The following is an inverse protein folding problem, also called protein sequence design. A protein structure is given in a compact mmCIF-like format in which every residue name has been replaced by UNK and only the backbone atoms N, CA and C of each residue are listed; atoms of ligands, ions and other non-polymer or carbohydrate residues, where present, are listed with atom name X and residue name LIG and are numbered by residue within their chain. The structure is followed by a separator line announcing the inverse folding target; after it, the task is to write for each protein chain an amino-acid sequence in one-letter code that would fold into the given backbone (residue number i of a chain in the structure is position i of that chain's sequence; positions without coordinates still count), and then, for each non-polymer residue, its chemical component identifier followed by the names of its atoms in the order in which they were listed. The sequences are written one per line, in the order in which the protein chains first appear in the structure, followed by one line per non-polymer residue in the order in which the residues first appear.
data_IF_327970485162
#
_entry.id   IF_327970485162
#
_cell.length_a   1.000
_cell.length_b   1.000
_cell.length_c   1.000
_cell.angle_alpha   90.00
_cell.angle_beta   90.00
_cell.angle_gamma   90.00
#
_symmetry.space_group_name_H-M   'P 1'
#
loop_
_entity.id
_entity.type
_entity.pdbx_description
1 polymer ?
#
# COMPACT_ATOMS: atom_id res chain seq x y z
N UNK A 1 -23.66 -15.62 5.32
CA UNK A 1 -23.87 -14.23 6.07
C UNK A 1 -22.64 -12.81 5.61
N UNK A 2 -22.88 -12.10 4.24
CA UNK A 2 -21.69 -11.22 4.68
C UNK A 2 -22.06 -10.22 5.41
N UNK A 3 -21.29 -10.35 6.78
CA UNK A 3 -21.39 -9.44 7.93
C UNK A 3 -20.33 -8.25 7.32
N UNK A 4 -20.34 -7.34 7.42
CA UNK A 4 -19.80 -6.18 7.18
C UNK A 4 -18.42 -5.76 9.33
N UNK A 5 -17.54 -6.10 9.17
CA UNK A 5 -16.86 -6.62 10.63
C UNK A 5 -16.22 -5.24 10.44
N UNK A 6 -15.94 -4.54 10.03
CA UNK A 6 -15.09 -2.97 10.22
C UNK A 6 -15.24 -2.24 8.56
N UNK A 7 -14.65 -0.91 8.74
CA UNK A 7 -14.24 -0.09 7.55
C UNK A 7 -13.40 0.53 7.98
N UNK A 8 -12.57 1.28 7.15
CA UNK A 8 -11.75 2.13 7.22
C UNK A 8 -11.50 3.35 5.87
N UNK A 9 -10.97 4.40 6.27
CA UNK A 9 -10.47 5.01 4.87
C UNK A 9 -8.78 5.47 5.46
N UNK A 10 -8.05 5.73 4.21
CA UNK A 10 -6.84 6.17 4.27
C UNK A 10 -6.32 7.19 3.03
N UNK A 11 -5.57 8.17 3.47
CA UNK A 11 -4.87 9.28 2.73
C UNK A 11 -3.70 8.59 1.87
N UNK A 12 -2.78 7.91 2.84
CA UNK A 12 -1.70 7.40 2.64
C UNK A 12 -1.91 5.78 1.91
N UNK A 13 -2.46 5.05 2.74
CA UNK A 13 -2.08 3.48 2.31
C UNK A 13 -2.79 2.64 3.72
N UNK A 14 -3.32 1.65 3.01
CA UNK A 14 -3.94 0.97 3.92
C UNK A 14 -2.71 -0.28 3.86
N UNK A 15 -2.57 -0.98 4.73
CA UNK A 15 -1.62 -1.88 5.11
C UNK A 15 -2.23 -2.98 5.81
N UNK A 16 -2.54 -4.50 5.38
CA UNK A 16 -2.39 -5.62 5.96
C UNK A 16 -1.13 -6.27 6.17
N UNK A 17 -0.84 -6.99 7.89
CA UNK A 17 0.17 -7.72 8.10
C UNK A 17 -0.32 -8.73 9.37
N UNK A 18 0.54 -9.00 10.06
CA UNK A 18 0.62 -10.33 10.41
C UNK A 18 0.35 -9.90 12.15
N UNK A 19 -0.36 -8.89 12.74
CA UNK A 19 0.20 -8.68 13.86
C UNK A 19 0.89 -8.42 14.19
N UNK A 20 1.24 -9.35 15.93
CA UNK A 20 2.27 -9.31 16.65
C UNK A 20 3.26 -10.99 16.52
N UNK A 21 2.00 -12.02 15.29
CA UNK A 21 2.93 -12.53 14.83
C UNK A 21 4.10 -12.61 14.25
N UNK A 22 5.03 -13.30 14.31
CA UNK A 22 6.66 -13.13 12.97
C UNK A 22 6.17 -14.20 12.20
N UNK A 23 4.83 -15.17 12.21
CA UNK A 23 4.40 -15.76 10.82
C UNK A 23 3.76 -15.19 10.01
N UNK A 24 4.76 -15.49 8.55
CA UNK A 24 4.02 -15.42 7.69
C UNK A 24 2.21 -15.62 6.67
N UNK A 25 1.60 -14.83 6.45
CA UNK A 25 0.47 -15.14 5.86
C UNK A 25 0.27 -15.19 4.53
N UNK A 26 -0.51 -16.00 4.14
CA UNK A 26 -1.34 -16.58 2.66
C UNK A 26 -2.76 -15.65 2.62
N UNK A 27 -2.88 -15.48 1.29
CA UNK A 27 -3.87 -14.43 1.04
C UNK A 27 -3.82 -14.43 -0.56
N UNK A 28 -5.20 -14.39 -1.20
CA UNK A 28 -5.24 -14.15 -2.66
C UNK A 28 -5.59 -12.81 -2.70
N UNK A 29 -4.83 -11.91 -3.86
CA UNK A 29 -5.37 -10.75 -4.42
C UNK A 29 -6.41 -11.32 -5.74
N UNK A 30 -7.30 -10.04 -5.77
CA UNK A 30 -8.02 -10.20 -6.92
C UNK A 30 -8.51 -8.31 -7.19
N UNK A 31 -8.18 -8.24 -8.69
CA UNK A 31 -8.48 -6.73 -9.03
C UNK A 31 -9.70 -6.63 -10.18
N UNK A 32 -10.60 -5.99 -9.96
CA UNK A 32 -11.71 -5.99 -10.98
C UNK A 32 -12.48 -7.44 -11.40
N UNK A 33 -12.59 -8.36 -10.09
CA UNK A 33 -12.44 -9.72 -10.46
C UNK A 33 -11.88 -10.84 -10.75
N UNK A 34 -11.00 -10.09 -11.23
CA UNK A 34 -9.84 -10.86 -11.97
C UNK A 34 -8.86 -11.72 -10.80
N UNK A 35 -8.68 -12.96 -11.05
CA UNK A 35 -7.39 -13.58 -10.03
C UNK A 35 -5.96 -12.67 -10.76
N UNK A 36 -5.32 -12.29 -9.22
CA UNK A 36 -3.72 -11.81 -9.91
C UNK A 36 -2.90 -12.76 -9.23
N UNK A 37 -3.21 -13.47 -8.15
CA UNK A 37 -1.88 -14.51 -7.54
C UNK A 37 -2.51 -14.89 -6.06
N UNK A 38 -2.12 -15.92 -5.50
CA UNK A 38 -1.82 -16.17 -4.16
C UNK A 38 -0.59 -16.36 -3.54
N UNK A 39 -0.19 -15.45 -2.72
CA UNK A 39 0.99 -15.31 -2.27
C UNK A 39 1.08 -15.27 -0.27
N UNK A 40 2.29 -16.00 -0.02
CA UNK A 40 2.80 -15.89 1.24
C UNK A 40 3.96 -14.97 0.94
N UNK A 41 3.31 -14.06 2.51
CA UNK A 41 4.29 -12.75 2.76
C UNK A 41 4.17 -12.02 4.12
N UNK A 42 4.75 -11.78 4.52
CA UNK A 42 4.33 -10.72 5.50
C UNK A 42 3.63 -9.68 5.83
N UNK A 43 2.90 -9.61 4.39
CA UNK A 43 1.59 -8.61 4.49
C UNK A 43 1.48 -7.91 2.87
N UNK A 44 1.06 -6.66 2.30
CA UNK A 44 0.64 -6.24 1.58
C UNK A 44 -0.23 -5.04 2.25
N UNK A 45 0.44 -3.88 1.02
CA UNK A 45 -0.16 -2.68 1.26
C UNK A 45 -0.20 -2.04 -0.10
N UNK A 46 -1.28 -1.17 -0.25
CA UNK A 46 -2.10 -0.73 -0.76
C UNK A 46 -2.32 0.89 -0.95
N UNK A 47 -1.45 1.20 -1.83
CA UNK A 47 -1.43 2.75 -1.52
C UNK A 47 -1.75 3.83 -2.73
N UNK A 48 -1.73 5.09 -2.49
CA UNK A 48 -2.56 6.38 -3.06
C UNK A 48 -0.97 6.66 -3.62
N UNK A 49 -1.30 7.57 -4.93
CA UNK A 49 0.19 8.55 -5.20
C UNK A 49 1.07 9.33 -3.78
N UNK A 50 0.01 9.96 -3.19
CA UNK A 50 0.22 10.69 -1.93
C UNK A 50 1.29 9.92 -0.58
N UNK A 51 0.58 8.15 -0.65
CA UNK A 51 1.19 7.20 0.01
C UNK A 51 2.51 6.36 -0.29
N UNK A 52 2.49 6.72 -1.92
CA UNK A 52 4.04 6.37 -1.92
C UNK A 52 5.16 6.55 -1.83
N UNK A 53 4.84 7.62 -1.24
CA UNK A 53 6.14 8.37 -0.35
C UNK A 53 6.37 8.23 0.73
N UNK A 54 5.22 7.30 1.52
CA UNK A 54 4.80 6.46 2.92
C UNK A 54 5.50 5.18 2.90
N UNK A 55 5.09 4.50 3.86
CA UNK A 55 5.41 3.04 4.08
C UNK A 55 5.35 2.25 2.82
N UNK A 56 4.61 2.81 1.88
CA UNK A 56 5.00 1.91 0.57
C UNK A 56 6.39 2.01 -0.43
N UNK A 57 7.02 3.25 0.13
CA UNK A 57 8.06 3.40 -0.40
C UNK A 57 9.51 2.68 0.55
N UNK A 58 9.12 2.50 1.79
CA UNK A 58 10.06 1.64 2.60
C UNK A 58 10.02 0.35 2.22
N UNK A 59 8.80 0.15 1.75
CA UNK A 59 8.89 -1.81 1.08
C UNK A 59 9.16 -1.59 -0.10
N UNK A 60 9.73 -0.74 -0.49
CA UNK A 60 10.13 -0.89 -2.34
C UNK A 60 9.01 -0.68 -3.49
N UNK A 61 8.27 -0.21 -2.75
CA UNK A 61 7.08 0.95 -4.01
C UNK A 61 7.65 1.56 -4.93
N UNK A 62 6.81 2.22 -6.33
CA UNK A 62 7.92 3.32 -7.10
C UNK A 62 7.29 4.67 -6.26
N UNK A 63 7.89 5.87 -6.39
CA UNK A 63 7.28 7.00 -6.39
C UNK A 63 6.14 6.91 -7.53
N UNK A 64 5.31 7.74 -7.10
CA UNK A 64 3.87 7.88 -7.75
C UNK A 64 3.66 9.85 -7.78
N UNK A 65 3.74 10.28 -9.40
CA UNK A 65 3.35 11.67 -9.18
C UNK A 65 1.75 11.48 -8.30
N UNK A 66 1.73 12.42 -7.37
CA UNK A 66 0.74 13.04 -6.82
C UNK A 66 -1.04 13.05 -7.68
N UNK A 67 -0.93 13.68 -9.04
CA UNK A 67 -1.78 14.28 -9.75
C UNK A 67 -2.00 12.35 -10.59
N UNK A 68 -1.30 11.64 -10.60
CA UNK A 68 -2.07 10.31 -11.29
C UNK A 68 -2.88 9.50 -10.56
N UNK A 69 -3.94 9.07 -11.38
CA UNK A 69 -5.02 8.36 -11.27
C UNK A 69 -4.41 6.85 -10.98
N UNK A 70 -4.04 6.88 -10.21
CA UNK A 70 -3.32 5.51 -9.92
C UNK A 70 -3.64 5.06 -8.46
N UNK A 71 -3.66 3.73 -8.29
CA UNK A 71 -3.23 3.06 -6.98
C UNK A 71 -1.41 1.50 -7.25
N UNK A 72 -1.22 1.98 -6.17
CA UNK A 72 -0.37 0.62 -6.25
C UNK A 72 0.01 -0.13 -5.31
N UNK A 73 -0.11 -1.77 -5.32
CA UNK A 73 0.11 -2.96 -4.77
C UNK A 73 1.42 -3.20 -4.29
N UNK A 74 1.75 -3.40 -2.79
CA UNK A 74 3.95 -3.70 -2.77
C UNK A 74 3.01 -4.23 -2.08
N UNK A 75 3.83 -5.53 -2.19
CA UNK A 75 3.83 -6.81 -1.45
C UNK A 75 5.06 -6.28 0.00
N UNK A 76 4.94 -6.93 0.88
CA UNK A 76 5.75 -7.09 2.55
C UNK A 76 6.66 -8.26 2.16
N UNK A 77 7.70 -8.58 2.15
CA UNK A 77 8.29 -9.41 2.26
C UNK A 77 8.26 -10.70 1.67
N UNK A 78 7.71 -10.77 0.36
CA UNK A 78 7.16 -11.83 -0.17
C UNK A 78 8.01 -13.54 -0.43
N UNK A 79 7.41 -14.24 0.21
CA UNK A 79 8.75 -15.75 -0.29
C UNK A 79 8.73 -16.32 -1.59
N UNK A 80 8.27 -15.26 -2.56
CA UNK A 80 8.93 -15.63 -4.16
C UNK A 80 9.26 -14.51 -4.44
N UNK A 81 10.78 -15.06 -5.05
CA UNK A 81 12.02 -14.00 -5.45
C UNK A 81 11.06 -12.80 -7.22
N UNK A 82 10.31 -13.19 -7.12
CA UNK A 82 9.40 -12.63 -8.71
C UNK A 82 8.26 -11.61 -8.25
N UNK A 83 7.60 -11.72 -7.02
CA UNK A 83 6.91 -10.87 -6.81
C UNK A 83 7.78 -9.36 -7.01
N UNK A 84 6.46 -8.60 -7.23
CA UNK A 84 6.99 -6.86 -7.60
C UNK A 84 5.66 -5.80 -7.21
N UNK A 85 6.07 -4.75 -6.56
CA UNK A 85 4.51 -4.08 -6.68
C UNK A 85 4.11 -3.66 -8.12
N UNK A 86 2.89 -3.61 -8.48
CA UNK A 86 1.75 -3.44 -9.18
C UNK A 86 1.23 -1.77 -9.26
N UNK A 87 1.11 -1.25 -9.87
CA UNK A 87 0.51 -0.28 -9.98
C UNK A 87 -0.56 -0.88 -11.24
N UNK A 88 -1.98 -0.01 -10.63
CA UNK A 88 -3.18 -0.34 -10.90
C UNK A 88 -3.79 1.00 -11.35
N UNK A 89 -4.99 1.09 -11.95
CA UNK A 89 -5.85 2.26 -12.02
C UNK A 89 -6.66 2.93 -10.40
N UNK A 90 -6.64 3.98 -10.44
CA UNK A 90 -7.01 4.99 -9.16
C UNK A 90 -8.69 4.03 -9.22
N UNK A 91 -9.54 3.72 -9.72
CA UNK A 91 -10.74 3.18 -9.75
C UNK A 91 -10.84 1.53 -9.63
N UNK A 92 -9.85 1.05 -9.75
CA UNK A 92 -9.70 -0.04 -9.59
C UNK A 92 -10.31 -0.84 -8.49
N UNK A 93 -11.32 -2.32 -8.26
CA UNK A 93 -11.55 -2.73 -7.26
C UNK A 93 -10.85 -4.29 -6.59
N UNK A 94 -10.40 -3.65 -5.72
CA UNK A 94 -8.69 -4.78 -4.99
C UNK A 94 -9.91 -5.51 -3.98
N UNK A 95 -9.63 -6.67 -3.89
CA UNK A 95 -10.01 -8.00 -2.94
C UNK A 95 -9.15 -8.30 -2.61
N UNK A 96 -8.98 -8.84 -0.86
CA UNK A 96 -8.15 -9.43 -0.72
C UNK A 96 -8.59 -10.71 0.14
N UNK A 97 -8.18 -11.95 -0.27
CA UNK A 97 -8.68 -13.00 0.29
C UNK A 97 -7.80 -13.49 1.20
N UNK A 98 -7.99 -13.88 2.54
CA UNK A 98 -7.81 -14.37 3.71
C UNK A 98 -7.81 -15.72 3.80
N UNK A 99 -6.26 -16.37 3.25
CA UNK A 99 -6.52 -17.86 3.63
C UNK A 99 -7.36 -18.49 5.11
N UNK A 100 -8.11 -19.61 5.17
CA UNK A 100 -8.77 -20.36 5.79
C UNK A 100 -7.82 -20.91 6.35
N UNK A 101 -6.35 -21.08 6.04
CA UNK A 101 -5.38 -22.08 6.45
C UNK A 101 -4.44 -21.03 7.45
N UNK A 102 -4.42 -19.99 7.12
CA UNK A 102 -4.06 -18.81 8.40
C UNK A 102 -3.98 -19.57 9.99
N UNK A 103 -3.23 -19.70 10.47
CA UNK A 103 -3.22 -19.49 11.86
C UNK A 103 -3.09 -18.75 12.66
N UNK A 104 -3.32 -17.37 11.84
CA UNK A 104 -2.55 -15.95 12.37
C UNK A 104 -4.29 -15.25 12.14
N UNK A 105 -4.52 -14.00 13.11
CA UNK A 105 -5.44 -12.92 12.55
C UNK A 105 -4.62 -12.18 11.71
N UNK A 106 -4.53 -11.66 10.70
CA UNK A 106 -4.56 -10.28 9.80
C UNK A 106 -4.77 -9.77 10.56
N UNK A 107 -4.15 -8.10 10.13
CA UNK A 107 -4.59 -7.21 11.19
C UNK A 107 -4.38 -6.12 9.81
N UNK A 108 -5.55 -5.23 9.43
CA UNK A 108 -5.68 -4.07 8.53
C UNK A 108 -5.63 -2.72 9.47
N UNK A 109 -4.53 -1.80 9.19
CA UNK A 109 -4.21 -0.41 8.97
C UNK A 109 -4.79 -0.21 7.92
N UNK A 110 -5.48 1.61 8.27
CA UNK A 110 -5.45 2.77 7.46
C UNK A 110 -4.49 4.06 8.36
N UNK A 111 -3.69 4.11 7.20
CA UNK A 111 -2.68 5.68 7.79
C UNK A 111 -1.75 5.17 9.39
N UNK A 112 -1.59 3.71 8.97
CA UNK A 112 -0.82 3.36 10.46
C UNK A 112 -1.89 3.43 11.65
N UNK A 113 -3.00 3.28 11.70
CA UNK A 113 -4.08 3.82 12.51
C UNK A 113 -5.01 2.74 12.48
N UNK A 114 -6.23 2.40 13.29
CA UNK A 114 -7.58 1.69 12.76
C UNK A 114 -7.19 0.59 12.62
N UNK A 115 -6.77 -0.18 14.00
CA UNK A 115 -6.71 -1.67 13.64
C UNK A 115 -7.61 -2.25 13.32
N UNK A 116 -8.14 -3.08 12.25
CA UNK A 116 -9.04 -4.11 12.01
C UNK A 116 -8.56 -5.39 11.72
N UNK A 117 -9.04 -6.14 13.17
CA UNK A 117 -8.41 -7.95 13.26
C UNK A 117 -9.40 -8.45 11.62
N UNK A 118 -8.41 -9.33 11.14
CA UNK A 118 -9.62 -10.03 10.58
C UNK A 118 -9.63 -11.79 10.57
N UNK A 119 -9.89 -12.86 10.04
CA UNK A 119 -10.40 -13.78 10.36
C UNK A 119 -9.49 -14.44 9.43
N UNK A 120 -9.40 -15.83 9.43
CA UNK A 120 -8.76 -16.71 8.39
C UNK A 120 -10.46 -17.25 7.62
N UNK A 121 -10.75 -16.86 6.54
CA UNK A 121 -11.30 -16.52 4.84
C UNK A 121 -12.46 -15.29 4.97
N UNK A 122 -11.92 -14.31 5.57
CA UNK A 122 -12.59 -13.14 5.75
C UNK A 122 -12.13 -12.86 4.29
N UNK A 123 -12.93 -11.24 4.03
CA UNK A 123 -12.76 -10.61 2.31
C UNK A 123 -12.57 -9.36 2.54
N UNK A 124 -11.51 -8.87 2.48
CA UNK A 124 -11.53 -7.50 2.38
C UNK A 124 -11.21 -6.62 1.12
N UNK A 125 -12.22 -5.63 0.93
CA UNK A 125 -12.16 -5.09 -0.41
C UNK A 125 -11.65 -3.39 -0.03
N UNK A 126 -11.42 -3.47 -1.04
CA UNK A 126 -10.13 -1.99 -1.06
C UNK A 126 -10.50 -1.14 -2.59
N UNK A 127 -11.23 0.39 -2.37
CA UNK A 127 -11.30 0.57 -3.43
C UNK A 127 -10.99 2.34 -3.50
N UNK A 128 -11.12 3.25 -4.31
CA UNK A 128 -11.30 4.49 -4.01
C UNK A 128 -12.38 5.30 -2.99
N UNK A 129 -11.77 6.16 -2.48
CA UNK A 129 -13.27 6.40 -1.74
C UNK A 129 -13.84 7.35 -2.93
N UNK A 130 -15.20 7.99 -2.48
CA UNK A 130 -16.19 8.57 -3.44
C UNK A 130 -15.84 10.16 -3.29
N UNK A 131 -15.00 10.50 -1.95
CA UNK A 131 -14.64 12.22 -1.74
C UNK A 131 -13.01 12.14 -1.95
N UNK A 132 -12.79 13.06 -2.52
CA UNK A 132 -11.36 13.15 -2.85
C UNK A 132 -10.47 14.80 -1.70
N UNK A 133 -9.28 14.15 -1.08
CA UNK A 133 -8.88 15.30 0.14
C UNK A 133 -8.11 15.82 -0.83
N UNK A 134 -8.81 17.12 -1.21
CA UNK A 134 -7.79 18.89 -1.79
C UNK A 134 -6.64 19.21 -1.21
N UNK A 135 -5.30 18.90 -1.11
CA UNK A 135 -4.62 19.51 -0.53
C UNK A 135 -4.06 20.15 -1.09
N UNK A 136 -3.70 21.65 -0.29
CA UNK A 136 -3.49 23.32 -0.57
C UNK A 136 -2.18 23.11 -0.26
N UNK A 137 -1.05 23.44 -1.19
CA UNK A 137 0.31 24.14 -1.76
C UNK A 137 0.91 25.68 -1.67
N UNK A 138 1.59 25.94 -0.96
CA UNK A 138 2.33 26.79 -1.83
C UNK A 138 2.92 27.31 -3.09
N UNK A 139 3.03 28.30 -3.77
CA UNK A 139 2.71 28.49 -5.53
C UNK A 139 4.26 27.86 -5.47
N UNK A 140 5.02 27.73 -4.41
CA UNK A 140 6.30 27.29 -5.45
C UNK A 140 6.56 25.88 -4.81
N UNK A 141 6.04 25.41 -4.32
CA UNK A 141 6.11 23.71 -3.93
C UNK A 141 6.38 23.00 -4.95
N UNK A 142 7.12 22.04 -4.95
CA UNK A 142 7.61 21.80 -6.02
C UNK A 142 7.92 20.10 -5.68
N UNK A 143 7.21 19.26 -6.44
CA UNK A 143 7.23 17.55 -5.44
C UNK A 143 8.79 17.02 -5.75
N UNK A 144 9.63 17.04 -6.92
CA UNK A 144 10.73 16.89 -6.74
C UNK A 144 11.66 17.33 -6.04
N UNK A 145 11.66 18.39 -5.33
CA UNK A 145 12.25 19.31 -4.12
C UNK A 145 11.92 18.82 -3.29
N UNK A 146 11.28 18.18 -2.81
CA UNK A 146 10.49 17.55 -1.66
C UNK A 146 10.86 16.23 -2.05
N UNK A 147 11.15 15.25 -2.89
CA UNK A 147 11.63 13.90 -2.98
C UNK A 147 13.16 14.18 -2.43
N UNK A 148 14.07 15.31 -3.36
CA UNK A 148 15.32 15.20 -3.22
C UNK A 148 15.44 15.61 -1.75
N UNK A 149 15.04 16.55 -0.93
CA UNK A 149 15.56 16.76 0.34
C UNK A 149 14.89 16.45 1.40
N UNK A 150 14.00 15.17 1.32
CA UNK A 150 13.39 14.45 1.96
C UNK A 150 13.49 13.18 1.89
N UNK A 151 13.75 12.46 0.94
CA UNK A 151 14.13 11.38 0.83
C UNK A 151 15.51 11.13 0.37
N UNK A 152 16.30 11.75 0.10
CA UNK A 152 17.56 11.52 -0.30
C UNK A 152 17.65 11.10 -1.70
N UNK A 153 16.58 11.28 -2.67
CA UNK A 153 16.64 10.95 -4.22
C UNK A 153 17.37 11.79 -4.65
N UNK A 154 18.08 11.40 -5.77
CA UNK A 154 19.59 11.17 -6.49
C UNK A 154 20.19 11.73 -5.80
N UNK A 155 20.56 11.77 -4.40
CA UNK A 155 21.26 12.69 -3.73
C UNK A 155 22.88 11.25 -3.80
N UNK A 156 23.97 11.20 -4.22
CA UNK A 156 24.88 10.55 -4.38
C UNK A 156 25.63 10.76 -2.90
N UNK A 157 26.33 9.85 -2.65
CA UNK A 157 26.53 10.03 -1.27
C UNK A 157 28.52 10.29 -1.42
N UNK A 158 28.35 11.76 -0.91
CA UNK A 158 29.95 12.20 -0.67
C UNK A 158 29.88 12.87 -2.20
N UNK A 159 28.79 13.29 -2.99
CA UNK A 159 29.36 14.67 -4.01
C UNK A 159 28.40 15.52 -3.57
N UNK A 160 28.89 16.80 -3.39
CA UNK A 160 28.88 18.18 -3.17
C UNK A 160 27.62 18.54 -5.15
N UNK A 161 26.49 19.07 -4.48
CA UNK A 161 25.82 19.50 -5.44
C UNK A 161 26.96 20.50 -6.99
N UNK A 162 26.61 20.00 -8.05
CA UNK A 162 27.19 20.73 -9.45
C UNK A 162 26.42 22.46 -9.45
N UNK A 163 27.09 23.23 -8.13
CA UNK A 163 26.83 24.47 -8.41
C UNK A 163 26.50 25.06 -10.12
N UNK A 164 26.18 25.86 -10.30
CA UNK A 164 25.95 26.14 -11.80
C UNK A 164 26.32 27.96 -11.36
#
# INVERSE_FOLDING_TARGET
DNEVIGSGTAVNDIAMHPGMSVRMMTFELYVDGEFVYSQRSDGLIVATPTGSTAYALSAGGPLLFPELDAMVVVPLNPHTLNSRPIALHGDAQIELRVSTRNELQPVLTCDGHNDIVTQPGDLIKIARHAHDILLIHPKDHNFYSVCRSKLGWGSRLGVETIDD
#
